data_IF_541260080760
#
_entry.id   IF_541260080760
#
_cell.length_a   1.000
_cell.length_b   1.000
_cell.length_c   1.000
_cell.angle_alpha   90.00
_cell.angle_beta   90.00
_cell.angle_gamma   90.00
#
_symmetry.space_group_name_H-M   'P 1'
#
loop_
_entity.id
_entity.type
_entity.pdbx_description
1 polymer ?
#
# COMPACT_ATOMS: atom_id res chain seq x y z
N UNK A 1 1.85 -6.17 -5.56
CA UNK A 1 2.35 -4.54 -6.22
C UNK A 1 3.18 -4.17 -5.74
N UNK A 2 4.24 -4.11 -4.80
CA UNK A 2 5.16 -2.99 -4.48
C UNK A 2 6.71 -3.68 -5.38
N UNK A 3 6.52 -5.25 -5.24
CA UNK A 3 7.55 -6.49 -5.58
C UNK A 3 7.24 -6.00 -7.03
N UNK A 4 6.50 -6.13 -7.77
CA UNK A 4 5.63 -5.69 -9.30
C UNK A 4 6.17 -4.69 -9.55
N UNK A 5 6.00 -3.53 -8.85
CA UNK A 5 6.70 -2.34 -9.46
C UNK A 5 7.76 -1.89 -9.23
N UNK A 6 8.64 -2.80 -8.21
CA UNK A 6 10.10 -2.60 -8.28
C UNK A 6 10.94 -3.56 -9.18
N UNK A 7 10.29 -4.38 -10.34
CA UNK A 7 10.73 -5.52 -11.04
C UNK A 7 10.69 -4.76 -12.44
N UNK A 8 10.74 -3.55 -12.75
CA UNK A 8 10.33 -3.50 -14.44
C UNK A 8 9.17 -4.25 -15.31
N UNK A 9 8.09 -4.12 -14.78
CA UNK A 9 6.88 -4.77 -14.97
C UNK A 9 6.16 -3.50 -16.20
N UNK A 10 5.14 -4.07 -17.15
CA UNK A 10 4.77 -3.44 -18.39
C UNK A 10 4.00 -2.30 -18.24
N UNK A 11 3.22 -2.24 -16.75
CA UNK A 11 2.60 -1.39 -16.24
C UNK A 11 2.88 0.14 -16.19
N UNK A 12 1.82 1.08 -16.71
CA UNK A 12 2.22 2.28 -17.07
C UNK A 12 2.11 3.27 -15.54
N UNK A 13 1.53 2.85 -14.54
CA UNK A 13 1.05 3.44 -12.90
C UNK A 13 0.86 2.21 -12.55
N UNK A 14 0.68 2.25 -10.43
CA UNK A 14 0.22 1.66 -10.02
C UNK A 14 -0.81 2.51 -9.07
N UNK A 15 -1.48 1.76 -8.20
CA UNK A 15 -2.26 1.44 -7.22
C UNK A 15 -2.23 1.31 -6.15
N UNK A 16 -2.02 1.91 -4.94
CA UNK A 16 -1.66 1.23 -3.67
C UNK A 16 -2.76 1.48 -2.84
N UNK A 17 -3.50 0.87 -2.70
CA UNK A 17 -4.79 1.03 -1.44
C UNK A 17 -3.92 -0.08 -0.34
N UNK A 18 -3.82 0.47 0.74
CA UNK A 18 -3.53 0.38 1.80
C UNK A 18 -1.92 -0.44 1.95
N UNK A 19 -1.25 -0.10 1.52
CA UNK A 19 -0.29 -1.26 1.24
C UNK A 19 0.29 -1.95 2.73
N UNK A 20 0.19 -3.01 2.40
CA UNK A 20 0.73 -3.92 3.92
C UNK A 20 2.52 -3.82 3.54
N UNK A 21 2.82 -3.13 3.34
CA UNK A 21 4.34 -2.96 3.51
C UNK A 21 5.19 -4.10 4.64
N UNK A 22 4.94 -3.76 5.88
CA UNK A 22 5.11 -4.44 7.04
C UNK A 22 5.22 -5.97 6.94
N UNK A 23 4.83 -6.85 5.97
CA UNK A 23 4.41 -8.18 5.75
C UNK A 23 6.23 -8.66 4.89
N UNK A 24 6.81 -7.55 4.77
CA UNK A 24 8.42 -8.19 4.43
C UNK A 24 9.23 -8.26 5.21
N UNK A 25 9.25 -7.44 6.41
CA UNK A 25 9.67 -7.60 7.57
C UNK A 25 8.80 -8.83 8.67
N UNK A 26 7.76 -8.93 8.82
CA UNK A 26 6.71 -9.62 9.62
C UNK A 26 6.87 -11.41 8.86
N UNK A 27 6.87 -11.42 7.78
CA UNK A 27 6.34 -12.70 6.96
C UNK A 27 7.58 -13.09 6.70
N UNK A 28 8.31 -12.39 5.37
CA UNK A 28 9.31 -12.79 4.89
C UNK A 28 10.69 -12.93 5.60
N UNK A 29 11.09 -12.05 7.23
CA UNK A 29 12.06 -11.96 7.84
C UNK A 29 12.90 -10.93 6.87
N UNK A 30 13.08 -9.88 6.15
CA UNK A 30 13.60 -8.87 5.50
C UNK A 30 13.33 -7.66 6.08
N UNK A 31 13.65 -6.55 5.34
CA UNK A 31 13.69 -5.09 5.91
C UNK A 31 12.91 -4.55 5.04
N UNK A 32 11.85 -3.90 5.73
CA UNK A 32 10.57 -3.31 4.74
C UNK A 32 11.75 -1.45 4.61
N UNK A 33 12.51 -1.05 5.20
CA UNK A 33 13.15 0.29 4.57
C UNK A 33 13.72 0.11 3.40
N UNK A 34 14.48 -1.11 3.23
CA UNK A 34 15.31 -1.69 2.38
C UNK A 34 14.60 -1.64 1.00
N UNK A 35 13.24 -2.71 1.28
CA UNK A 35 12.03 -2.88 -0.30
C UNK A 35 11.87 -1.14 -0.43
N UNK A 36 11.08 -0.63 0.23
CA UNK A 36 10.99 0.98 0.33
C UNK A 36 12.49 1.71 -0.91
N UNK A 37 13.36 1.89 -0.17
CA UNK A 37 14.23 2.15 -0.79
C UNK A 37 15.01 1.77 -2.41
N UNK A 38 14.66 -0.01 -2.55
CA UNK A 38 14.99 -0.31 -3.69
C UNK A 38 14.05 -0.36 -5.19
N UNK A 39 12.72 -0.03 -4.43
CA UNK A 39 11.45 0.53 -5.78
C UNK A 39 12.01 1.09 -6.75
N UNK A 40 11.47 0.01 -7.84
CA UNK A 40 12.10 0.88 -9.30
C UNK A 40 11.22 1.95 -9.75
N UNK A 41 12.05 3.05 -9.73
CA UNK A 41 11.65 4.73 -9.66
C UNK A 41 10.88 4.98 -11.22
N UNK A 42 10.30 3.85 -11.64
CA UNK A 42 10.23 3.60 -13.41
C UNK A 42 8.43 4.46 -13.66
N UNK A 43 7.53 3.87 -12.74
CA UNK A 43 6.11 4.27 -12.58
C UNK A 43 5.91 5.09 -11.67
N UNK A 44 4.77 5.94 -12.31
CA UNK A 44 4.25 6.82 -11.28
C UNK A 44 2.74 5.66 -10.41
N UNK A 45 3.35 6.57 -8.85
CA UNK A 45 2.05 5.52 -8.00
C UNK A 45 1.24 6.46 -7.47
N UNK A 46 0.18 6.05 -7.38
CA UNK A 46 -0.83 6.71 -6.45
C UNK A 46 -1.28 6.01 -4.69
N UNK A 47 -0.46 6.32 -3.46
CA UNK A 47 -0.73 5.86 -2.50
C UNK A 47 -2.15 6.37 -1.66
N UNK A 48 -2.61 5.19 -1.14
CA UNK A 48 -3.82 6.01 -0.46
C UNK A 48 -3.92 5.03 1.29
N UNK A 49 -3.13 5.17 1.94
CA UNK A 49 -3.04 5.06 3.60
C UNK A 49 -3.99 5.21 3.91
N UNK A 50 -4.73 4.00 4.85
CA UNK A 50 -6.10 3.97 5.88
C UNK A 50 -4.97 4.61 7.25
N UNK A 51 -5.82 5.06 8.14
CA UNK A 51 -6.02 5.59 9.06
C UNK A 51 -4.87 4.85 10.05
N UNK A 52 -4.99 3.79 10.07
CA UNK A 52 -4.14 2.89 11.33
C UNK A 52 -2.77 2.19 10.03
N UNK A 53 -2.42 2.61 9.25
CA UNK A 53 -1.60 2.27 8.46
C UNK A 53 -0.52 2.92 8.95
N UNK A 54 0.99 2.30 8.13
CA UNK A 54 2.57 3.26 8.97
C UNK A 54 2.38 4.72 8.95
N UNK A 55 2.66 5.34 9.59
CA UNK A 55 2.71 6.80 9.44
C UNK A 55 3.31 6.90 8.16
N UNK A 56 4.92 6.25 7.82
CA UNK A 56 5.70 6.70 6.80
C UNK A 56 5.04 6.31 5.63
N UNK A 57 4.00 6.08 5.22
CA UNK A 57 3.57 5.65 4.21
C UNK A 57 1.99 7.06 4.44
N UNK A 58 2.08 7.86 4.80
CA UNK A 58 0.74 8.90 5.24
C UNK A 58 1.74 9.82 4.20
N UNK A 59 0.48 11.39 4.20
CA UNK A 59 1.39 12.26 3.76
C UNK A 59 2.31 12.86 4.22
N UNK A 60 3.09 13.43 3.68
CA UNK A 60 4.75 14.11 4.54
C UNK A 60 5.30 12.73 5.36
N UNK A 61 4.87 11.87 5.37
CA UNK A 61 5.69 10.03 5.62
C UNK A 61 7.15 10.08 4.69
N UNK A 62 8.30 9.49 5.34
CA UNK A 62 10.01 9.06 4.86
C UNK A 62 9.26 7.87 3.92
N UNK A 63 8.51 7.12 3.71
CA UNK A 63 8.79 6.97 2.76
C UNK A 63 7.52 6.83 1.38
N UNK A 64 6.67 7.58 2.11
CA UNK A 64 5.69 7.78 0.88
C UNK A 64 6.71 9.21 0.31
N UNK A 65 7.22 9.88 0.46
CA UNK A 65 7.96 11.11 0.39
C UNK A 65 8.72 10.48 -0.97
N UNK A 66 9.47 9.56 -0.62
CA UNK A 66 10.94 8.90 -1.22
C UNK A 66 10.04 7.85 -2.30
N UNK A 67 9.25 7.94 -2.32
CA UNK A 67 8.06 6.82 -3.51
C UNK A 67 7.51 7.79 -4.09
N UNK A 68 6.89 9.34 -3.86
CA UNK A 68 6.43 9.97 -5.12
C UNK A 68 7.72 10.40 -5.59
N UNK A 69 8.97 10.99 -4.94
CA UNK A 69 10.25 11.75 -5.50
C UNK A 69 10.63 11.09 -6.37
N UNK A 70 11.05 9.63 -6.20
CA UNK A 70 11.57 8.93 -7.23
C UNK A 70 10.71 8.64 -8.54
N UNK A 71 9.24 8.07 -8.06
CA UNK A 71 8.58 7.22 -9.40
C UNK A 71 7.55 8.81 -9.73
N UNK A 72 7.29 10.05 -9.18
CA UNK A 72 5.71 10.46 -9.91
C UNK A 72 5.21 10.12 -8.83
N UNK A 73 3.84 11.36 -9.12
CA UNK A 73 2.79 10.54 -8.51
C UNK A 73 2.34 11.69 -7.21
N UNK A 74 0.85 10.20 -6.34
CA UNK A 74 0.52 11.78 -5.36
C UNK A 74 0.41 10.71 -4.21
N UNK A 75 -0.27 11.22 -2.93
CA UNK A 75 -0.33 10.62 -1.53
C UNK A 75 -1.93 11.13 -1.26
N UNK A 76 -2.61 10.31 -0.78
CA UNK A 76 -4.02 10.73 -0.71
C UNK A 76 -4.70 9.99 0.42
N UNK A 77 -4.66 10.38 2.19
CA UNK A 77 -4.38 9.62 3.21
C UNK A 77 -6.24 9.55 3.16
N UNK A 78 -6.84 9.07 3.78
CA UNK A 78 -8.21 7.80 4.56
C UNK A 78 -7.82 7.84 5.80
N UNK A 79 -8.07 9.06 6.82
CA UNK A 79 -7.50 8.75 7.88
C UNK A 79 -8.82 8.06 8.79
N UNK A 80 -10.01 8.09 8.12
CA UNK A 80 -11.53 7.31 8.91
C UNK A 80 -11.40 6.20 8.31
N UNK A 81 -10.67 5.47 6.98
CA UNK A 81 -10.66 3.87 7.08
C UNK A 81 -9.55 3.20 7.97
N UNK A 82 -9.43 2.22 7.77
CA UNK A 82 -8.92 0.68 8.60
C UNK A 82 -8.28 0.05 7.33
N UNK A 83 -6.55 -0.24 7.58
CA UNK A 83 -6.01 -1.61 6.92
C UNK A 83 -6.99 -2.60 6.10
N UNK A 84 -6.73 -2.95 4.74
CA UNK A 84 -8.04 -3.39 4.22
C UNK A 84 -9.09 -2.79 3.79
N UNK A 85 -9.62 -1.76 3.51
CA UNK A 85 -10.67 -0.76 3.81
C UNK A 85 -10.97 -1.13 2.03
N UNK A 86 -10.15 -1.50 0.98
CA UNK A 86 -11.04 -1.80 0.01
C UNK A 86 -11.34 -2.86 -0.77
N UNK A 87 -12.57 -3.39 -1.07
CA UNK A 87 -13.50 -4.05 -1.16
C UNK A 87 -13.26 -5.64 -0.74
N UNK A 88 -14.04 -4.88 0.67
CA UNK A 88 -14.77 -6.92 0.90
C UNK A 88 -16.13 -6.63 -0.09
N UNK A 89 -16.36 -7.73 -0.37
CA UNK A 89 -17.71 -7.32 -1.17
C UNK A 89 -18.88 -6.90 -0.62
N UNK A 90 -20.06 -6.66 -1.03
CA UNK A 90 -21.45 -6.32 -0.24
C UNK A 90 -21.29 -6.87 0.91
N UNK A 91 -21.02 -5.76 2.14
CA UNK A 91 -20.96 -6.83 3.50
C UNK A 91 -22.83 -6.52 4.24
N UNK A 92 -23.70 -5.76 3.29
CA UNK A 92 -25.03 -6.43 3.67
C UNK A 92 -25.23 -7.87 2.96
N UNK A 93 -24.28 -8.66 2.31
CA UNK A 93 -24.40 -9.73 2.14
C UNK A 93 -24.54 -10.70 3.03
N UNK A 94 -24.83 -11.80 3.87
CA UNK A 94 -24.60 -12.23 4.83
C UNK A 94 -23.72 -13.18 5.00
N UNK A 95 -22.93 -14.08 3.50
CA UNK A 95 -21.89 -14.87 3.61
C UNK A 95 -20.47 -14.21 3.66
N UNK A 96 -21.00 -12.90 3.14
CA UNK A 96 -19.69 -12.12 2.50
C UNK A 96 -19.04 -10.97 4.06
N UNK A 97 -20.21 -11.20 4.76
CA UNK A 97 -20.31 -10.46 6.37
C UNK A 97 -19.32 -11.29 7.40
N UNK A 98 -19.43 -12.37 6.98
CA UNK A 98 -19.04 -13.74 7.77
C UNK A 98 -17.74 -14.02 7.21
N UNK A 99 -17.44 -14.00 5.90
CA UNK A 99 -16.05 -13.70 5.71
C UNK A 99 -14.95 -12.94 5.46
N UNK A 100 -15.58 -11.35 5.84
CA UNK A 100 -15.18 -10.27 6.32
C UNK A 100 -14.77 -9.95 7.53
N UNK A 101 -15.50 -10.15 8.55
CA UNK A 101 -15.58 -10.00 9.84
C UNK A 101 -15.19 -11.09 10.93
N UNK A 102 -14.99 -12.22 10.44
CA UNK A 102 -14.63 -13.50 11.05
C UNK A 102 -13.34 -13.81 10.96
N UNK A 103 -12.15 -13.16 9.87
CA UNK A 103 -11.27 -13.28 9.99
C UNK A 103 -10.34 -12.53 10.33
#
# INVERSE_FOLDING_TARGET
IAKCSAERSPFRCAVWAHPSTGIEKRVFKKDDDMMMREMDGTLPILVLPAGNDDDRLKNGGEWAEDVIKKNGGEVVDFPNMVHGWTTRSDTSMPNVRQDTEGA
#
